data_IF_788044109328
#
_entry.id   IF_788044109328
#
_cell.length_a   1.000
_cell.length_b   1.000
_cell.length_c   1.000
_cell.angle_alpha   90.00
_cell.angle_beta   90.00
_cell.angle_gamma   90.00
#
_symmetry.space_group_name_H-M   'P 1'
#
loop_
_entity.id
_entity.type
_entity.pdbx_description
1 polymer ?
#
# COMPACT_ATOMS: atom_id res chain seq x y z
N UNK A 1 13.72 -18.26 -6.54
CA UNK A 1 13.61 -16.98 -7.28
C UNK A 1 11.92 -16.85 -7.88
N UNK A 2 10.90 -16.39 -7.44
CA UNK A 2 10.07 -16.16 -8.20
C UNK A 2 9.94 -14.89 -9.07
N UNK A 3 9.62 -15.83 -10.22
CA UNK A 3 9.44 -14.94 -11.47
C UNK A 3 8.14 -14.17 -11.71
N UNK A 4 8.95 -12.25 -11.38
CA UNK A 4 8.40 -11.23 -11.36
C UNK A 4 6.90 -11.14 -12.88
N UNK A 5 5.87 -11.76 -12.61
CA UNK A 5 5.16 -11.56 -13.90
C UNK A 5 5.37 -9.77 -14.44
N UNK A 6 5.85 -9.97 -15.80
CA UNK A 6 5.59 -8.54 -16.29
C UNK A 6 7.12 -7.97 -16.80
N UNK A 7 8.28 -8.62 -15.97
CA UNK A 7 9.39 -7.70 -16.58
C UNK A 7 10.33 -8.10 -18.39
N UNK A 8 9.54 -8.71 -18.81
CA UNK A 8 9.84 -9.26 -20.27
C UNK A 8 9.45 -8.40 -21.61
N UNK A 9 8.68 -7.98 -21.59
CA UNK A 9 7.53 -6.90 -22.45
C UNK A 9 8.38 -5.95 -22.24
N UNK A 10 8.96 -5.46 -23.83
CA UNK A 10 9.70 -4.11 -24.11
C UNK A 10 8.74 -3.04 -23.92
N UNK A 11 9.15 -1.74 -23.66
CA UNK A 11 8.48 -0.69 -23.60
C UNK A 11 7.88 -0.13 -24.69
N UNK A 12 8.41 -0.50 -26.07
CA UNK A 12 7.83 0.07 -26.99
C UNK A 12 5.96 -0.61 -27.45
N UNK A 13 6.54 -2.00 -26.76
CA UNK A 13 5.20 -2.99 -27.20
C UNK A 13 3.97 -2.29 -26.39
N UNK A 14 4.57 -2.54 -25.10
CA UNK A 14 3.30 -1.72 -23.98
C UNK A 14 2.53 -1.04 -24.70
N UNK A 15 3.64 0.53 -25.22
CA UNK A 15 2.90 1.20 -25.54
C UNK A 15 1.84 0.98 -26.25
N UNK A 16 2.07 0.02 -27.05
CA UNK A 16 1.51 0.07 -28.89
C UNK A 16 0.23 -0.47 -27.94
N UNK A 17 -0.30 -1.54 -27.37
CA UNK A 17 -1.02 -2.53 -26.95
C UNK A 17 -1.78 -1.50 -26.21
N UNK A 18 -1.23 -0.38 -25.40
CA UNK A 18 -2.11 1.01 -24.61
C UNK A 18 -3.05 1.38 -25.66
N UNK A 19 -1.87 2.19 -26.52
CA UNK A 19 -2.27 2.45 -27.30
C UNK A 19 -3.44 2.19 -28.51
N UNK A 20 -3.43 0.97 -29.23
CA UNK A 20 -4.03 -0.02 -29.37
C UNK A 20 -5.85 -0.19 -29.11
N UNK A 21 -5.80 0.08 -27.37
CA UNK A 21 -6.70 -0.17 -26.80
C UNK A 21 -8.13 1.55 -27.22
N UNK A 22 -7.32 2.06 -27.45
CA UNK A 22 -8.01 3.63 -27.44
C UNK A 22 -8.92 3.68 -28.64
N UNK A 23 -9.20 1.99 -29.80
CA UNK A 23 -10.36 2.03 -30.32
C UNK A 23 -11.68 1.71 -29.89
N UNK A 24 -11.46 0.46 -28.78
CA UNK A 24 -12.15 0.19 -27.98
C UNK A 24 -13.31 1.30 -27.22
N UNK A 25 -12.29 2.38 -26.61
CA UNK A 25 -12.12 3.31 -25.56
C UNK A 25 -13.06 3.68 -26.21
N UNK A 26 -12.72 4.37 -28.15
CA UNK A 26 -13.55 5.44 -28.50
C UNK A 26 -15.39 4.87 -29.06
N UNK A 27 -15.10 3.47 -29.10
CA UNK A 27 -16.23 2.98 -29.73
C UNK A 27 -17.18 2.70 -28.47
N UNK A 28 -16.85 2.78 -27.13
CA UNK A 28 -17.74 2.89 -26.08
C UNK A 28 -18.26 3.93 -25.99
N UNK A 29 -17.07 5.18 -26.15
CA UNK A 29 -17.83 6.60 -25.71
C UNK A 29 -18.59 7.35 -26.78
N UNK A 30 -18.73 6.14 -28.25
CA UNK A 30 -19.60 6.33 -28.92
C UNK A 30 -20.88 6.07 -29.02
N UNK A 31 -21.05 4.69 -28.27
CA UNK A 31 -22.02 4.08 -28.10
C UNK A 31 -22.94 5.12 -27.44
N UNK A 32 -21.86 5.63 -25.97
CA UNK A 32 -22.87 6.20 -24.75
C UNK A 32 -22.77 7.67 -24.57
N UNK A 33 -22.49 8.50 -25.78
CA UNK A 33 -22.14 9.46 -25.95
C UNK A 33 -21.62 10.61 -25.40
N UNK A 34 -20.33 9.81 -24.81
CA UNK A 34 -19.47 10.01 -23.96
C UNK A 34 -18.50 11.23 -24.35
N UNK A 35 -17.72 12.10 -23.99
CA UNK A 35 -16.84 13.16 -24.79
C UNK A 35 -15.50 12.07 -24.66
N UNK A 36 -14.24 12.59 -25.74
CA UNK A 36 -13.29 12.39 -25.85
C UNK A 36 -12.63 12.80 -24.72
N UNK A 37 -12.60 13.56 -24.12
CA UNK A 37 -11.86 14.26 -23.12
C UNK A 37 -12.07 14.34 -21.74
N UNK A 38 -11.79 14.20 -20.68
CA UNK A 38 -12.14 13.78 -19.92
C UNK A 38 -11.42 14.34 -18.55
N UNK A 39 -11.57 15.38 -17.98
CA UNK A 39 -10.41 16.15 -17.50
C UNK A 39 -10.26 15.42 -15.70
N UNK A 40 -11.21 15.00 -15.41
CA UNK A 40 -11.01 14.43 -13.96
C UNK A 40 -10.51 12.56 -14.08
N UNK A 41 -11.10 12.38 -14.94
CA UNK A 41 -10.35 11.30 -15.49
C UNK A 41 -8.62 10.88 -15.81
N UNK A 42 -8.65 11.81 -16.77
CA UNK A 42 -6.89 12.23 -17.02
C UNK A 42 -6.11 12.95 -15.54
N UNK A 43 -6.34 13.35 -14.94
CA UNK A 43 -6.30 13.77 -13.35
C UNK A 43 -6.11 12.37 -12.60
N UNK A 44 -6.83 11.46 -12.51
CA UNK A 44 -6.88 10.48 -11.97
C UNK A 44 -5.82 9.72 -12.63
N UNK A 45 -5.58 9.16 -14.06
CA UNK A 45 -4.24 8.50 -14.35
C UNK A 45 -3.41 8.96 -14.25
N UNK A 46 -2.77 10.83 -14.41
CA UNK A 46 -1.82 11.20 -13.95
C UNK A 46 -1.47 11.10 -12.50
N UNK A 47 -1.91 11.63 -11.34
CA UNK A 47 -1.77 10.81 -10.24
C UNK A 47 -1.62 9.55 -9.65
N UNK A 48 -2.49 8.47 -10.42
CA UNK A 48 -2.23 7.00 -10.29
C UNK A 48 -0.47 6.47 -10.75
N UNK A 49 0.03 7.29 -12.43
CA UNK A 49 1.22 7.22 -13.15
C UNK A 49 2.91 7.56 -12.10
N UNK A 50 2.16 8.60 -11.32
CA UNK A 50 3.05 9.23 -10.58
C UNK A 50 3.23 8.21 -9.32
N UNK A 51 2.30 8.19 -8.77
CA UNK A 51 2.53 7.01 -7.36
C UNK A 51 3.33 5.65 -7.81
N UNK A 52 2.76 5.20 -9.58
CA UNK A 52 3.55 4.13 -9.56
C UNK A 52 4.84 4.41 -9.98
N UNK A 53 4.97 6.04 -10.50
CA UNK A 53 6.44 6.09 -10.61
C UNK A 53 7.58 5.99 -9.30
N UNK A 54 6.81 6.39 -8.71
CA UNK A 54 7.73 6.88 -7.26
C UNK A 54 8.04 5.48 -7.01
N UNK A 55 7.41 4.10 -6.82
CA UNK A 55 8.27 3.12 -6.56
C UNK A 55 8.96 2.46 -7.12
N UNK A 56 9.28 3.31 -8.63
CA UNK A 56 11.23 2.72 -9.09
C UNK A 56 12.11 4.00 -9.25
N UNK A 57 11.64 5.33 -8.18
CA UNK A 57 12.33 5.89 -7.79
C UNK A 57 12.75 7.53 -8.93
N UNK A 58 11.43 7.18 -9.90
CA UNK A 58 11.06 8.29 -10.98
C UNK A 58 11.28 9.23 -10.59
N UNK A 59 11.05 10.91 -11.37
CA UNK A 59 10.48 11.93 -10.56
C UNK A 59 9.56 12.07 -11.36
N UNK A 60 8.74 13.15 -10.49
CA UNK A 60 7.28 13.51 -10.73
C UNK A 60 6.90 14.41 -11.82
N UNK A 61 8.35 15.22 -12.19
CA UNK A 61 8.03 15.80 -13.47
C UNK A 61 8.42 14.97 -14.97
N UNK A 62 9.13 13.73 -14.97
CA UNK A 62 9.42 13.28 -16.19
C UNK A 62 8.54 11.80 -16.03
N UNK A 63 7.62 11.58 -14.94
CA UNK A 63 6.78 10.56 -15.34
C UNK A 63 4.87 11.63 -15.56
N UNK A 64 4.61 12.89 -15.06
CA UNK A 64 3.74 13.62 -15.34
C UNK A 64 3.88 13.79 -17.09
N UNK A 65 5.18 14.71 -17.39
CA UNK A 65 5.35 14.35 -18.54
C UNK A 65 4.92 13.36 -19.81
N UNK A 66 5.80 12.20 -19.32
CA UNK A 66 5.70 11.06 -20.46
C UNK A 66 4.09 10.74 -20.38
N UNK A 67 3.24 10.74 -19.26
CA UNK A 67 2.25 9.92 -18.64
C UNK A 67 0.73 11.31 -19.89
N UNK A 68 1.63 12.48 -19.70
CA UNK A 68 0.63 13.72 -20.31
C UNK A 68 0.77 13.45 -22.31
N UNK A 69 1.40 12.96 -22.34
CA UNK A 69 2.03 12.57 -24.27
C UNK A 69 1.17 11.19 -24.23
N UNK A 70 1.35 9.93 -23.43
CA UNK A 70 0.17 9.27 -23.55
C UNK A 70 -0.98 9.16 -24.05
N UNK A 71 -2.13 10.33 -22.86
CA UNK A 71 -3.41 10.75 -22.74
C UNK A 71 -3.78 11.71 -24.05
N UNK A 72 -2.77 12.59 -24.53
CA UNK A 72 -2.70 13.46 -25.68
C UNK A 72 -2.69 12.55 -26.96
N UNK A 73 -1.80 11.50 -26.96
CA UNK A 73 -1.40 10.34 -28.21
C UNK A 73 -3.46 9.57 -27.95
N UNK A 74 -3.58 9.14 -26.92
CA UNK A 74 -5.27 8.98 -26.66
C UNK A 74 -6.03 9.35 -27.54
N UNK A 75 -6.18 10.75 -27.18
CA UNK A 75 -7.24 11.61 -27.88
C UNK A 75 -7.20 11.72 -28.95
N UNK A 76 -5.75 11.73 -29.61
CA UNK A 76 -5.78 11.90 -31.10
C UNK A 76 -6.37 10.62 -31.81
N UNK A 77 -5.96 9.31 -31.20
CA UNK A 77 -6.36 8.07 -31.81
C UNK A 77 -8.29 8.17 -31.64
N UNK A 78 -8.66 8.65 -30.60
CA UNK A 78 -10.13 8.35 -30.34
C UNK A 78 -10.88 9.19 -31.28
N UNK A 79 -10.30 10.95 -31.16
CA UNK A 79 -10.79 11.20 -32.24
C UNK A 79 -10.57 11.32 -34.08
N UNK A 80 -9.09 10.41 -34.50
CA UNK A 80 -9.65 9.59 -35.81
C UNK A 80 -10.50 8.39 -35.71
N UNK A 81 -10.54 7.83 -35.06
CA UNK A 81 -11.66 6.52 -34.94
C UNK A 81 -13.06 7.69 -35.06
N UNK A 82 -13.21 8.52 -34.47
CA UNK A 82 -14.99 9.08 -34.41
C UNK A 82 -14.50 9.51 -35.50
N UNK A 83 -14.06 10.23 -36.16
CA UNK A 83 -13.81 10.60 -37.61
C UNK A 83 -14.21 10.01 -38.56
N UNK A 84 -13.46 8.52 -38.60
CA UNK A 84 -14.07 7.55 -40.02
C UNK A 84 -15.16 6.93 -39.49
N UNK A 85 -15.98 7.32 -38.03
CA UNK A 85 -17.31 6.32 -37.99
C UNK A 85 -18.64 7.20 -38.18
N UNK A 86 -17.95 8.36 -37.88
CA UNK A 86 -18.67 9.54 -39.28
C UNK A 86 -19.15 9.09 -40.27
N UNK A 87 -18.05 8.96 -41.25
CA UNK A 87 -18.05 8.03 -42.68
C UNK A 87 -18.37 7.35 -42.87
N UNK A 88 -18.10 6.08 -42.07
CA UNK A 88 -17.96 4.45 -42.40
C UNK A 88 -19.42 4.03 -41.94
N UNK A 89 -20.26 4.74 -40.63
CA UNK A 89 -21.55 3.98 -39.88
C UNK A 89 -20.72 3.60 -38.52
N UNK A 90 -21.70 3.28 -37.56
CA UNK A 90 -21.01 3.56 -36.48
C UNK A 90 -20.28 1.77 -36.23
N UNK A 91 -19.25 1.81 -35.27
CA UNK A 91 -18.76 1.17 -34.81
C UNK A 91 -19.33 -0.50 -34.50
N UNK A 92 -18.65 -1.62 -34.11
CA UNK A 92 -18.90 -2.85 -33.33
C UNK A 92 -19.08 -2.86 -31.66
N UNK A 93 -20.25 -3.17 -30.86
CA UNK A 93 -20.28 -3.15 -30.03
C UNK A 93 -19.00 -3.53 -28.93
N UNK A 94 -18.42 -2.45 -28.23
CA UNK A 94 -17.07 -2.19 -27.53
C UNK A 94 -17.39 -2.78 -25.62
N UNK A 95 -16.31 -3.38 -25.34
CA UNK A 95 -16.28 -4.19 -23.99
C UNK A 95 -16.57 -2.69 -23.20
N UNK A 96 -17.01 -3.25 -21.72
CA UNK A 96 -17.27 -2.24 -20.97
C UNK A 96 -16.10 -1.34 -20.53
N UNK A 97 -16.83 -0.10 -20.26
CA UNK A 97 -14.71 0.60 -20.05
C UNK A 97 -15.02 0.90 -18.63
N UNK A 98 -15.83 0.45 -17.24
CA UNK A 98 -15.50 0.46 -15.89
C UNK A 98 -14.61 -1.23 -16.11
N UNK A 99 -15.84 -2.31 -16.28
CA UNK A 99 -15.22 -3.29 -16.16
C UNK A 99 -14.24 -4.01 -16.80
N UNK A 100 -14.09 -4.12 -17.81
CA UNK A 100 -12.98 -4.22 -18.84
C UNK A 100 -11.85 -3.62 -19.19
N UNK A 101 -12.49 -2.58 -19.14
CA UNK A 101 -10.88 -1.54 -20.48
C UNK A 101 -10.26 -0.64 -19.32
N UNK A 102 -10.79 -0.20 -18.12
CA UNK A 102 -10.09 0.65 -17.19
C UNK A 102 -9.14 -0.46 -16.60
N UNK A 103 -9.20 -1.68 -16.10
CA UNK A 103 -9.06 -2.34 -15.49
C UNK A 103 -7.48 -2.77 -16.31
N UNK A 104 -7.97 -3.21 -17.39
CA UNK A 104 -6.52 -3.06 -18.58
C UNK A 104 -5.72 -2.18 -18.54
N UNK A 105 -6.09 -0.80 -18.91
CA UNK A 105 -5.33 0.36 -18.93
C UNK A 105 -4.59 0.63 -17.65
N UNK A 106 -4.95 0.14 -16.56
CA UNK A 106 -4.61 0.18 -15.16
C UNK A 106 -2.75 -0.44 -15.34
N UNK A 107 -3.45 -1.64 -15.66
CA UNK A 107 -2.63 -2.99 -15.32
C UNK A 107 -1.32 -2.51 -16.58
N UNK A 108 -1.25 -2.38 -17.96
CA UNK A 108 -0.79 -1.90 -18.82
C UNK A 108 0.11 -0.58 -18.08
N UNK A 109 -0.52 0.96 -17.86
CA UNK A 109 -0.13 1.60 -17.14
C UNK A 109 0.83 1.65 -16.11
N UNK A 110 1.12 0.30 -15.10
CA UNK A 110 2.38 -0.49 -14.47
C UNK A 110 3.50 -0.56 -14.79
N UNK A 111 3.00 -1.71 -15.57
CA UNK A 111 4.17 -2.69 -16.89
C UNK A 111 4.83 -1.60 -17.51
N UNK A 112 4.34 -0.36 -18.15
CA UNK A 112 5.13 1.28 -19.05
C UNK A 112 5.61 0.99 -17.66
N UNK A 113 5.48 2.19 -16.31
CA UNK A 113 6.20 2.88 -15.70
C UNK A 113 7.25 1.64 -15.16
N UNK A 114 7.14 0.42 -14.99
CA UNK A 114 7.90 -0.75 -14.67
C UNK A 114 8.90 -0.78 -16.12
N UNK A 115 8.54 -1.36 -16.85
CA UNK A 115 9.86 -0.84 -18.07
C UNK A 115 10.07 0.00 -18.28
N UNK A 116 9.39 1.13 -18.53
CA UNK A 116 10.23 2.60 -18.68
C UNK A 116 11.33 2.93 -17.62
N UNK A 117 10.90 2.32 -16.35
CA UNK A 117 12.61 2.63 -15.29
C UNK A 117 13.70 1.64 -15.18
N UNK A 118 12.93 0.11 -15.64
CA UNK A 118 14.14 -0.71 -15.68
C UNK A 118 14.74 -1.25 -17.03
N UNK A 119 13.83 -0.87 -17.87
CA UNK A 119 14.50 -1.38 -19.48
C UNK A 119 15.76 -0.39 -20.12
N UNK A 120 16.48 -0.50 -20.67
CA UNK A 120 17.38 0.13 -21.89
C UNK A 120 16.02 1.07 -22.52
N UNK A 121 16.67 2.45 -22.36
CA UNK A 121 15.55 3.04 -23.91
C UNK A 121 15.98 2.67 -24.98
N UNK A 122 14.81 2.45 -25.75
CA UNK A 122 14.89 1.96 -27.55
C UNK A 122 15.43 3.52 -28.13
N UNK A 123 15.79 2.48 -29.53
CA UNK A 123 16.42 3.01 -30.02
C UNK A 123 15.07 4.49 -30.78
N UNK A 124 15.04 5.48 -31.12
CA UNK A 124 14.06 5.89 -31.85
C UNK A 124 13.26 5.70 -32.44
N UNK A 125 14.46 5.10 -34.15
CA UNK A 125 13.70 4.13 -34.82
C UNK A 125 12.83 3.23 -34.52
N UNK A 126 13.02 2.52 -33.33
CA UNK A 126 12.18 1.49 -32.76
C UNK A 126 11.19 1.39 -32.36
N UNK A 127 10.91 2.63 -31.60
CA UNK A 127 9.67 3.64 -30.99
C UNK A 127 9.23 3.77 -32.37
N UNK A 128 9.75 4.69 -33.56
CA UNK A 128 8.65 5.31 -34.10
C UNK A 128 8.06 4.32 -35.17
N UNK A 129 8.68 3.02 -35.33
CA UNK A 129 8.51 2.42 -36.48
C UNK A 129 7.04 1.10 -35.50
N UNK A 130 6.93 1.16 -34.49
CA UNK A 130 6.09 0.68 -33.43
C UNK A 130 4.83 1.11 -33.17
N UNK A 131 5.24 3.01 -33.45
CA UNK A 131 3.83 3.91 -32.88
C UNK A 131 3.57 4.19 -34.40
N UNK A 132 4.33 4.35 -35.59
CA UNK A 132 3.80 4.57 -36.84
C UNK A 132 2.72 3.70 -37.17
N UNK A 133 2.48 2.56 -36.67
CA UNK A 133 1.51 1.30 -36.72
C UNK A 133 0.50 1.51 -36.46
N UNK A 134 -0.39 2.42 -35.53
CA UNK A 134 -1.51 2.97 -34.65
C UNK A 134 -1.99 3.92 -35.73
N UNK A 135 -3.35 2.93 -35.92
CA UNK A 135 -4.76 3.89 -36.90
C UNK A 135 -4.67 4.98 -35.80
N UNK A 136 -4.60 6.15 -36.93
CA UNK A 136 -4.83 7.51 -36.08
C UNK A 136 -4.02 8.01 -35.52
N UNK A 137 -2.48 8.25 -35.05
CA UNK A 137 -1.18 8.45 -34.44
C UNK A 137 -0.79 9.22 -35.26
N UNK A 138 -1.04 10.75 -35.13
CA UNK A 138 0.46 11.30 -35.52
C UNK A 138 0.99 11.97 -35.29
N UNK A 139 2.47 12.19 -36.55
CA UNK A 139 4.15 11.94 -36.24
C UNK A 139 4.33 13.14 -34.95
N UNK A 140 3.38 14.39 -34.95
CA UNK A 140 3.67 15.11 -33.93
C UNK A 140 3.95 14.42 -32.65
N UNK A 141 2.14 13.25 -32.48
CA UNK A 141 1.65 12.61 -31.24
C UNK A 141 3.06 11.35 -30.78
N UNK A 142 3.53 10.53 -32.30
CA UNK A 142 4.82 9.87 -32.04
C UNK A 142 6.04 10.78 -31.33
N UNK A 143 6.36 12.34 -31.80
CA UNK A 143 7.42 13.03 -31.44
C UNK A 143 6.99 13.49 -29.84
N UNK A 144 6.37 13.41 -29.33
CA UNK A 144 5.91 13.73 -28.16
C UNK A 144 6.21 12.41 -27.19
N UNK A 145 5.24 11.72 -27.57
CA UNK A 145 5.88 10.15 -26.85
C UNK A 145 7.28 9.64 -27.15
N UNK A 146 8.08 9.72 -28.10
CA UNK A 146 9.71 9.37 -27.80
C UNK A 146 10.42 10.51 -26.56
N UNK A 147 9.66 12.30 -26.90
CA UNK A 147 10.34 12.87 -25.93
C UNK A 147 10.03 12.70 -24.26
N UNK A 148 8.83 11.99 -24.34
CA UNK A 148 8.89 11.54 -22.70
C UNK A 148 9.44 10.43 -22.45
N UNK A 149 9.55 9.32 -23.72
CA UNK A 149 10.12 8.55 -23.30
C UNK A 149 11.82 8.52 -23.00
N UNK A 150 12.59 9.25 -23.63
CA UNK A 150 13.45 9.74 -23.71
C UNK A 150 14.27 11.38 -21.94
N UNK A 151 12.81 11.64 -22.02
CA UNK A 151 12.80 12.43 -20.55
C UNK A 151 12.92 12.28 -19.23
N UNK A 152 13.34 10.34 -19.33
CA UNK A 152 13.37 9.85 -18.10
C UNK A 152 14.45 10.13 -16.84
N UNK A 153 14.00 10.88 -15.93
CA UNK A 153 15.02 11.24 -14.44
C UNK A 153 14.58 10.02 -13.76
N UNK A 154 15.65 10.21 -12.63
CA UNK A 154 15.26 9.71 -11.13
C UNK A 154 16.06 10.81 -10.21
N UNK A 155 15.08 10.48 -8.75
CA UNK A 155 15.93 10.84 -7.50
C UNK A 155 16.72 10.27 -7.20
N UNK A 156 17.99 11.20 -6.71
CA UNK A 156 19.18 10.71 -5.84
C UNK A 156 18.99 9.48 -4.70
N UNK A 157 17.79 9.81 -3.99
CA UNK A 157 17.85 9.36 -2.37
C UNK A 157 16.04 9.12 -2.20
N UNK A 158 15.61 8.55 -1.24
CA UNK A 158 14.65 8.66 -0.63
C UNK A 158 13.96 9.82 -0.41
N UNK A 159 14.44 10.57 0.50
CA UNK A 159 14.38 11.51 1.10
C UNK A 159 13.96 12.75 -0.18
N UNK A 160 14.91 12.86 -0.93
CA UNK A 160 15.14 13.69 -2.19
C UNK A 160 13.67 13.44 -3.34
N UNK A 161 13.48 12.27 -3.25
CA UNK A 161 11.96 11.84 -3.70
C UNK A 161 10.48 12.33 -3.04
N UNK A 162 11.06 12.24 -1.62
CA UNK A 162 9.90 13.04 -0.45
C UNK A 162 9.39 14.25 -0.83
N UNK A 163 10.46 14.96 -0.75
CA UNK A 163 10.97 16.42 -0.87
C UNK A 163 10.36 16.74 -2.26
N UNK A 164 11.06 16.28 -3.49
CA UNK A 164 10.83 16.46 -4.52
C UNK A 164 8.99 16.33 -5.30
N UNK A 165 8.50 14.95 -4.80
CA UNK A 165 7.24 15.11 -5.22
C UNK A 165 5.94 15.37 -4.14
N UNK A 166 6.54 16.13 -2.95
CA UNK A 166 6.05 17.05 -1.73
C UNK A 166 4.60 15.86 -1.27
N UNK A 167 5.36 14.26 -1.35
CA UNK A 167 4.34 13.42 -0.94
C UNK A 167 5.45 12.24 0.39
N UNK A 168 4.34 11.97 1.63
CA UNK A 168 5.17 10.96 2.22
C UNK A 168 4.47 9.59 2.02
N UNK A 169 4.58 8.64 1.37
CA UNK A 169 3.92 7.78 1.50
C UNK A 169 3.99 6.66 2.23
N UNK A 170 2.99 6.84 2.76
CA UNK A 170 2.91 5.76 4.44
C UNK A 170 1.98 4.62 4.60
N UNK A 171 2.67 3.26 4.79
CA UNK A 171 2.52 2.21 4.49
C UNK A 171 1.34 1.96 6.13
N UNK A 172 0.19 1.54 6.27
CA UNK A 172 -0.52 1.15 7.02
C UNK A 172 -1.76 0.00 6.94
N UNK A 173 -1.87 -1.12 7.85
CA UNK A 173 -2.76 -1.93 7.61
C UNK A 173 -4.19 -1.36 7.93
N UNK A 174 -4.14 -0.44 8.79
CA UNK A 174 -5.72 -0.52 8.96
C UNK A 174 -7.03 -1.22 9.79
N UNK A 175 -6.15 -2.25 10.58
CA UNK A 175 -6.78 -2.95 11.09
C UNK A 175 -6.31 -3.45 12.84
N UNK A 176 -5.48 -2.60 13.10
CA UNK A 176 -4.96 -2.98 14.51
C UNK A 176 -5.32 -1.74 15.28
N UNK A 177 -6.41 -1.24 16.09
CA UNK A 177 -6.60 -0.18 17.16
C UNK A 177 -5.78 -0.31 18.01
N UNK A 178 -5.02 0.23 19.04
CA UNK A 178 -5.06 1.75 18.90
C UNK A 178 -4.77 2.18 17.77
N UNK A 179 -3.56 1.54 17.09
CA UNK A 179 -2.66 2.64 16.05
C UNK A 179 -3.15 2.75 14.77
N UNK A 180 -3.65 1.87 14.25
CA UNK A 180 -3.97 2.51 12.50
C UNK A 180 -5.52 1.80 12.51
N UNK A 181 -6.76 2.36 11.69
CA UNK A 181 -8.00 1.71 11.72
C UNK A 181 -8.57 2.33 10.42
N UNK A 182 -8.74 1.65 9.68
CA UNK A 182 -9.65 2.20 8.56
C UNK A 182 -11.45 2.17 8.48
N UNK A 183 -11.45 3.36 7.98
CA UNK A 183 -13.36 3.81 7.69
C UNK A 183 -13.49 4.37 6.45
N UNK A 184 -15.13 4.38 6.33
CA UNK A 184 -15.16 5.59 4.95
C UNK A 184 -14.49 6.64 5.02
N UNK A 185 -14.15 7.49 5.86
CA UNK A 185 -13.18 8.85 5.97
C UNK A 185 -12.00 8.61 6.21
N UNK A 186 -11.39 7.77 6.23
CA UNK A 186 -9.99 7.26 6.09
C UNK A 186 -9.02 6.27 6.82
N UNK A 187 -7.93 6.82 7.07
CA UNK A 187 -7.69 6.29 8.27
C UNK A 187 -7.29 6.91 9.41
N UNK A 188 -7.11 6.16 10.44
CA UNK A 188 -7.41 7.06 12.18
C UNK A 188 -6.39 6.44 12.42
N UNK A 189 -6.29 7.05 14.24
CA UNK A 189 -5.23 6.32 14.92
C UNK A 189 -3.79 6.93 15.48
N UNK A 190 -3.02 6.16 16.35
CA UNK A 190 -2.14 6.72 17.29
C UNK A 190 -0.99 6.93 15.57
N UNK A 191 -0.94 5.88 15.21
CA UNK A 191 0.28 6.14 14.14
C UNK A 191 -0.17 6.78 12.98
N UNK A 192 -1.47 6.73 12.66
CA UNK A 192 -1.98 7.93 11.41
C UNK A 192 -1.70 9.38 12.15
N UNK A 193 -1.92 9.69 13.19
CA UNK A 193 -0.93 10.78 14.12
C UNK A 193 0.38 11.14 14.09
N UNK A 194 0.83 9.97 13.80
CA UNK A 194 2.65 10.15 13.92
C UNK A 194 2.91 10.54 12.55
N UNK A 195 2.34 9.97 11.60
CA UNK A 195 2.40 10.08 10.22
C UNK A 195 2.56 11.27 9.48
N UNK A 196 1.05 11.73 9.99
CA UNK A 196 0.97 13.06 9.48
C UNK A 196 1.71 14.13 10.76
N UNK A 197 2.51 13.87 11.61
CA UNK A 197 3.23 15.30 12.05
C UNK A 197 4.40 14.46 11.37
N UNK A 198 5.05 13.44 10.78
CA UNK A 198 6.24 13.70 9.71
C UNK A 198 5.90 13.91 8.60
N UNK A 199 4.84 13.89 8.34
CA UNK A 199 4.78 14.39 6.77
C UNK A 199 4.61 16.29 7.17
N UNK A 200 4.06 17.01 8.27
CA UNK A 200 4.08 17.68 8.54
C UNK A 200 5.54 18.59 8.60
N UNK A 201 6.15 17.70 9.51
CA UNK A 201 7.81 18.16 9.62
C UNK A 201 8.84 18.61 8.31
N UNK A 202 8.36 17.59 7.53
CA UNK A 202 9.24 17.59 5.79
C UNK A 202 8.24 18.79 4.68
N UNK A 203 7.50 19.14 5.38
CA UNK A 203 6.65 20.15 4.71
C UNK A 203 6.02 19.45 3.32
N UNK A 204 5.24 18.17 3.64
CA UNK A 204 4.85 17.61 2.47
C UNK A 204 3.56 16.93 3.14
N UNK A 205 2.96 16.33 1.77
CA UNK A 205 1.68 15.74 2.05
C UNK A 205 1.76 14.25 2.32
N UNK A 206 0.96 13.60 3.56
CA UNK A 206 0.76 12.46 3.56
C UNK A 206 -0.15 11.68 2.89
N UNK A 207 0.55 10.42 2.55
CA UNK A 207 -0.09 9.93 1.86
C UNK A 207 -0.70 8.16 2.10
N UNK A 208 -1.75 7.85 2.21
CA UNK A 208 -1.62 6.31 3.13
C UNK A 208 -2.00 5.29 2.58
N UNK A 209 -1.35 4.92 2.40
CA UNK A 209 -1.03 3.69 1.35
C UNK A 209 -1.35 2.13 2.63
N UNK A 210 -2.64 1.32 1.86
CA UNK A 210 -3.23 0.68 2.56
C UNK A 210 -1.97 -0.85 1.85
N UNK A 211 -1.40 -1.61 3.38
CA UNK A 211 -1.06 -2.96 3.43
C UNK A 211 -1.54 -4.08 4.04
N UNK A 212 -1.06 -5.02 4.27
CA UNK A 212 -1.50 -6.07 5.21
C UNK A 212 -0.10 -6.60 6.31
N UNK A 213 -0.72 -7.46 6.76
CA UNK A 213 0.12 -7.99 8.15
C UNK A 213 0.89 -8.70 7.03
N UNK A 214 0.32 -9.92 6.64
CA UNK A 214 0.73 -10.52 5.39
C UNK A 214 1.80 -9.93 4.08
N UNK A 215 1.85 -9.10 3.78
CA UNK A 215 2.30 -8.15 2.89
C UNK A 215 3.51 -7.28 2.78
N UNK A 216 3.12 -7.04 4.56
CA UNK A 216 3.90 -5.73 5.01
C UNK A 216 5.32 -5.37 4.14
N UNK A 217 6.03 -6.56 4.25
CA UNK A 217 7.64 -6.95 3.85
C UNK A 217 7.48 -6.60 2.63
N UNK A 218 7.04 -7.26 1.58
CA UNK A 218 6.62 -7.60 0.17
C UNK A 218 5.99 -6.12 -0.15
N UNK A 219 5.36 -5.40 -0.12
CA UNK A 219 5.05 -4.30 0.17
C UNK A 219 6.33 -2.87 0.19
N UNK A 220 6.84 -3.12 1.07
CA UNK A 220 8.18 -2.50 1.44
C UNK A 220 9.03 -2.52 0.68
N UNK A 221 9.49 -4.02 0.26
CA UNK A 221 10.39 -3.98 -0.50
C UNK A 221 10.57 -3.62 -2.16
N UNK A 222 8.76 -3.72 -2.71
CA UNK A 222 8.32 -3.26 -3.44
C UNK A 222 8.30 -1.52 -3.36
N UNK A 223 8.19 -1.26 -2.45
CA UNK A 223 8.98 0.23 -2.66
C UNK A 223 7.18 0.85 -2.88
N UNK A 224 5.96 0.17 -2.35
CA UNK A 224 4.51 0.81 -2.36
C UNK A 224 5.01 1.99 -1.23
N UNK A 225 5.68 1.96 -0.37
CA UNK A 225 5.53 3.29 0.81
C UNK A 225 6.96 3.62 0.82
N UNK A 226 7.20 4.68 1.68
CA UNK A 226 8.86 5.29 2.02
C UNK A 226 9.02 4.67 3.72
N UNK A 227 8.15 5.14 4.33
CA UNK A 227 7.35 4.64 5.84
C UNK A 227 6.73 3.80 6.19
N UNK A 228 6.30 3.04 6.89
CA UNK A 228 5.13 2.51 7.62
C UNK A 228 5.18 2.33 8.98
N UNK A 229 3.69 2.62 9.40
CA UNK A 229 3.12 3.06 10.65
C UNK A 229 1.81 2.28 10.82
N UNK A 230 1.98 0.98 11.75
CA UNK A 230 0.54 0.34 12.06
C UNK A 230 0.90 -0.54 13.24
N UNK A 231 1.56 0.15 14.65
CA UNK A 231 1.91 -0.60 15.68
C UNK A 231 2.91 -1.53 15.46
N UNK A 232 3.79 -1.09 13.90
CA UNK A 232 4.98 -2.07 13.91
C UNK A 232 5.92 -2.56 14.74
N UNK A 233 6.09 -3.97 15.36
CA UNK A 233 7.10 -4.60 16.20
C UNK A 233 8.38 -4.71 15.41
N UNK A 234 9.15 -3.59 16.17
CA UNK A 234 11.04 -4.03 15.95
C UNK A 234 10.87 -5.17 16.14
N UNK A 235 11.97 -6.33 15.16
CA UNK A 235 12.30 -7.70 14.92
C UNK A 235 13.44 -8.00 14.22
N UNK A 236 14.56 -8.58 14.71
CA UNK A 236 15.33 -8.72 14.44
C UNK A 236 15.16 -9.34 12.74
N UNK A 237 14.74 -9.89 12.30
CA UNK A 237 14.43 -10.38 10.72
C UNK A 237 13.76 -8.99 10.06
N UNK A 238 12.76 -7.80 10.42
CA UNK A 238 13.04 -6.71 10.13
C UNK A 238 13.63 -6.41 10.17
N UNK A 239 14.46 -5.81 11.00
CA UNK A 239 15.65 -5.14 10.72
C UNK A 239 16.98 -5.53 9.84
N UNK A 240 16.99 -6.63 9.69
CA UNK A 240 17.47 -6.79 8.61
C UNK A 240 17.64 -6.01 7.36
N UNK A 241 16.73 -5.93 6.86
CA UNK A 241 16.18 -5.29 5.54
C UNK A 241 15.76 -3.95 5.79
N UNK A 242 15.24 -3.37 6.41
CA UNK A 242 14.73 -1.70 6.90
C UNK A 242 15.63 -1.42 8.34
N UNK A 243 14.67 -0.27 7.90
CA UNK A 243 15.75 0.55 9.80
C UNK A 243 14.61 1.15 10.02
N UNK A 244 14.46 1.20 11.36
CA UNK A 244 13.57 1.53 12.31
C UNK A 244 13.95 3.19 12.85
N UNK A 245 13.03 3.61 13.52
CA UNK A 245 13.23 4.75 14.60
C UNK A 245 14.05 4.73 15.68
N UNK A 246 13.51 5.27 16.60
CA UNK A 246 13.82 5.69 17.88
C UNK A 246 11.97 4.58 18.18
N UNK A 247 12.23 3.53 19.49
CA UNK A 247 10.70 3.35 19.57
C UNK A 247 9.97 3.98 20.60
N UNK A 248 9.02 4.21 19.70
CA UNK A 248 7.69 5.21 20.51
C UNK A 248 6.83 4.38 21.64
N UNK A 249 6.71 3.33 21.65
CA UNK A 249 5.73 2.56 22.29
C UNK A 249 6.68 1.40 22.63
N UNK A 250 6.64 0.86 23.92
CA UNK A 250 7.63 -0.84 24.63
C UNK A 250 6.06 -1.23 24.56
N UNK A 251 5.99 -2.31 24.42
CA UNK A 251 5.00 -3.69 24.62
C UNK A 251 5.07 -5.09 24.94
N UNK A 252 4.55 -6.04 24.41
CA UNK A 252 4.73 -7.72 24.70
C UNK A 252 3.57 -8.18 24.71
N UNK A 253 3.92 -9.81 24.63
CA UNK A 253 2.50 -10.36 24.03
C UNK A 253 2.18 -10.78 25.44
N UNK A 254 0.99 -11.34 25.43
CA UNK A 254 0.17 -11.57 26.41
C UNK A 254 -1.12 -12.07 26.12
N UNK A 255 -1.51 -13.23 26.88
CA UNK A 255 -3.26 -13.73 26.78
C UNK A 255 -4.60 -13.74 26.80
N UNK A 256 -5.14 -12.87 25.74
CA UNK A 256 -6.91 -13.01 25.96
C UNK A 256 -7.19 -13.62 25.58
N UNK A 257 -8.45 -14.16 26.48
CA UNK A 257 -9.27 -15.10 26.78
C UNK A 257 -10.70 -14.55 27.81
N UNK A 258 -11.69 -15.42 28.09
CA UNK A 258 -12.77 -15.27 28.71
C UNK A 258 -12.32 -15.13 30.37
N UNK A 259 -13.03 -13.92 30.94
CA UNK A 259 -12.60 -14.09 32.27
C UNK A 259 -13.18 -15.16 33.28
N UNK A 260 -14.39 -15.76 32.68
CA UNK A 260 -14.03 -17.04 33.26
C UNK A 260 -13.53 -18.11 33.51
N UNK A 261 -12.56 -17.96 32.63
CA UNK A 261 -11.56 -18.96 31.83
C UNK A 261 -9.89 -18.29 32.65
N UNK A 262 -10.01 -17.36 33.65
CA UNK A 262 -8.43 -17.01 33.38
C UNK A 262 -7.88 -18.03 34.67
N UNK A 263 -8.48 -19.02 35.75
CA UNK A 263 -7.28 -19.48 36.36
C UNK A 263 -7.16 -20.82 35.65
N UNK A 264 -8.05 -21.19 34.70
CA UNK A 264 -7.47 -22.70 33.87
C UNK A 264 -6.25 -22.23 32.92
N UNK A 265 -6.29 -21.18 32.18
CA UNK A 265 -5.23 -20.66 31.56
C UNK A 265 -4.51 -19.45 31.68
N UNK A 266 -3.47 -19.85 32.51
CA UNK A 266 -2.81 -18.77 32.98
C UNK A 266 -1.30 -18.70 32.78
N UNK A 267 -0.73 -19.66 31.95
CA UNK A 267 0.99 -20.33 31.28
C UNK A 267 0.28 -20.62 29.64
N UNK A 268 2.05 -20.40 29.35
CA UNK A 268 1.58 -21.29 27.77
C UNK A 268 1.87 -22.55 28.01
N UNK A 269 2.21 -23.82 28.85
CA UNK A 269 1.58 -24.53 29.01
C UNK A 269 0.79 -25.03 29.45
N UNK A 270 -0.27 -24.36 29.97
CA UNK A 270 -1.65 -24.43 30.54
C UNK A 270 -2.42 -24.15 28.89
N UNK A 271 -2.37 -23.69 28.31
CA UNK A 271 -3.24 -23.17 26.99
C UNK A 271 -2.45 -24.44 25.92
N UNK A 272 -1.26 -24.82 25.80
CA UNK A 272 -0.79 -25.95 25.03
C UNK A 272 -1.29 -27.08 24.62
N UNK A 273 -2.41 -27.44 24.86
CA UNK A 273 -3.34 -28.35 24.84
C UNK A 273 -3.97 -28.73 23.42
N UNK A 274 -4.35 -29.88 23.14
CA UNK A 274 -5.29 -30.70 22.37
C UNK A 274 -7.19 -29.79 22.38
N UNK A 275 -6.95 -30.00 23.69
CA UNK A 275 -8.67 -29.24 23.82
C UNK A 275 -8.96 -27.83 24.07
N UNK A 276 -7.85 -27.05 23.70
CA UNK A 276 -7.48 -25.47 23.57
C UNK A 276 -7.66 -25.08 22.26
N UNK A 277 -8.72 -24.05 22.18
CA UNK A 277 -8.51 -23.57 20.63
C UNK A 277 -8.00 -22.16 20.68
N UNK A 278 -6.58 -22.50 19.90
CA UNK A 278 -5.90 -21.16 19.97
C UNK A 278 -6.24 -20.53 18.74
N UNK A 279 -6.89 -18.90 18.23
CA UNK A 279 -7.16 -18.07 17.31
C UNK A 279 -6.00 -16.74 17.31
N UNK A 280 -5.57 -16.93 16.12
CA UNK A 280 -4.57 -15.89 15.74
C UNK A 280 -5.00 -15.01 13.91
N UNK A 281 -4.59 -14.16 14.12
CA UNK A 281 -4.58 -13.40 12.50
C UNK A 281 -3.21 -13.77 11.80
N UNK A 282 -3.17 -13.98 10.38
CA UNK A 282 -2.31 -14.23 9.56
C UNK A 282 -1.09 -12.97 9.53
N UNK A 283 0.05 -13.48 9.61
CA UNK A 283 1.36 -13.19 8.81
C UNK A 283 2.07 -12.52 9.68
N UNK A 284 1.16 -11.85 11.17
CA UNK A 284 1.84 -10.67 12.08
C UNK A 284 2.64 -11.25 13.10
N UNK A 285 3.34 -10.88 14.10
CA UNK A 285 4.30 -11.15 14.66
C UNK A 285 3.51 -12.08 16.18
N UNK A 286 1.77 -12.29 15.62
CA UNK A 286 1.40 -12.77 16.53
C UNK A 286 0.85 -14.16 16.75
N UNK A 287 1.25 -14.35 14.97
CA UNK A 287 1.18 -15.88 14.27
C UNK A 287 2.31 -16.77 14.73
N UNK A 288 3.97 -15.61 14.08
CA UNK A 288 4.80 -15.95 14.48
C UNK A 288 5.33 -16.43 16.08
N UNK A 289 4.66 -15.89 17.12
CA UNK A 289 4.81 -15.98 18.34
C UNK A 289 3.97 -17.71 18.30
N UNK A 290 3.06 -17.63 18.31
CA UNK A 290 1.78 -18.94 18.41
C UNK A 290 2.79 -20.28 17.75
N UNK A 291 3.09 -19.63 16.09
CA UNK A 291 3.92 -20.98 15.86
C UNK A 291 5.14 -21.48 16.36
N UNK A 292 6.05 -20.36 16.99
CA UNK A 292 7.09 -20.62 17.94
C UNK A 292 6.96 -21.97 19.36
N UNK A 293 5.70 -21.55 19.97
CA UNK A 293 5.37 -21.57 21.48
C UNK A 293 4.78 -22.66 21.49
N UNK A 294 3.42 -22.78 20.93
CA UNK A 294 2.15 -23.91 20.56
C UNK A 294 2.71 -24.56 19.67
N UNK A 295 2.23 -26.08 20.22
CA UNK A 295 2.48 -27.59 19.44
C UNK A 295 1.52 -28.16 19.52
N UNK A 296 0.65 -28.23 20.42
CA UNK A 296 -0.57 -29.11 20.86
C UNK A 296 -1.88 -28.26 20.58
N UNK A 297 -1.97 -26.97 21.07
CA UNK A 297 -3.01 -26.40 20.80
C UNK A 297 -4.01 -26.56 19.40
N UNK A 298 -4.88 -26.73 19.11
CA UNK A 298 -6.12 -26.03 17.84
C UNK A 298 -5.61 -24.86 17.30
N UNK A 299 -4.18 -24.36 16.33
CA UNK A 299 -4.75 -23.23 15.87
C UNK A 299 -5.63 -23.03 15.23
N UNK A 300 -6.10 -22.36 15.09
CA UNK A 300 -7.06 -20.95 13.83
C UNK A 300 -7.00 -19.78 13.46
N UNK A 301 -6.36 -19.66 12.07
CA UNK A 301 -6.18 -18.51 11.48
C UNK A 301 -7.14 -17.86 11.28
N UNK A 302 -7.45 -16.50 11.50
CA UNK A 302 -8.34 -15.82 11.25
C UNK A 302 -8.32 -14.68 10.74
N UNK A 303 -9.26 -14.21 9.84
CA UNK A 303 -8.47 -13.29 8.70
C UNK A 303 -8.60 -11.70 8.92
N UNK A 304 -10.20 -11.33 9.95
CA UNK A 304 -10.08 -10.44 10.14
C UNK A 304 -9.98 -9.75 11.58
N UNK A 305 -8.84 -9.21 11.73
CA UNK A 305 -8.28 -8.50 12.92
C UNK A 305 -9.20 -8.12 13.94
N UNK A 306 -10.10 -7.32 13.16
CA UNK A 306 -11.38 -6.14 14.06
C UNK A 306 -12.51 -6.88 14.48
N UNK A 307 -12.48 -8.40 13.98
CA UNK A 307 -13.44 -9.16 14.42
C UNK A 307 -13.16 -10.71 15.40
N UNK A 308 -12.07 -10.72 15.45
CA UNK A 308 -11.50 -12.05 15.48
C UNK A 308 -11.49 -11.89 17.63
N UNK A 309 -11.69 -11.17 18.34
CA UNK A 309 -11.99 -10.70 19.65
C UNK A 309 -13.94 -11.23 20.11
N UNK A 310 -14.61 -11.18 18.65
CA UNK A 310 -15.91 -11.93 19.07
C UNK A 310 -15.97 -13.40 18.71
N UNK A 311 -14.61 -14.05 18.37
CA UNK A 311 -14.82 -15.40 18.02
C UNK A 311 -14.42 -15.93 19.98
N UNK A 312 -13.10 -15.33 20.28
CA UNK A 312 -13.50 -16.15 21.82
C UNK A 312 -14.54 -15.14 22.66
N UNK A 313 -15.42 -14.17 22.49
CA UNK A 313 -16.74 -13.67 23.71
C UNK A 313 -17.61 -15.11 23.22
N UNK A 314 -17.83 -15.45 22.18
CA UNK A 314 -18.72 -16.27 21.72
C UNK A 314 -18.48 -17.58 21.98
N UNK A 315 -17.24 -17.53 21.91
CA UNK A 315 -16.86 -19.22 22.67
C UNK A 315 -16.50 -20.12 21.39
N UNK A 316 -16.61 -19.42 20.72
CA UNK A 316 -15.45 -20.46 19.34
C UNK A 316 -14.25 -20.17 18.84
N UNK A 317 -13.51 -19.38 20.21
CA UNK A 317 -12.31 -19.75 20.54
C UNK A 317 -11.72 -19.58 22.07
N UNK A 318 -11.16 -20.10 22.34
CA UNK A 318 -10.42 -19.96 23.83
C UNK A 318 -9.72 -18.61 24.41
N UNK A 319 -8.43 -19.03 23.57
CA UNK A 319 -7.46 -17.67 23.86
C UNK A 319 -7.08 -17.30 22.12
N UNK A 320 -6.60 -15.43 22.18
CA UNK A 320 -5.72 -15.16 21.63
C UNK A 320 -4.39 -14.73 22.00
N UNK A 321 -3.25 -14.77 21.92
CA UNK A 321 -2.12 -14.28 22.41
C UNK A 321 -1.81 -13.02 21.40
N UNK A 322 -1.87 -11.89 21.78
CA UNK A 322 -1.95 -10.96 21.38
C UNK A 322 -1.12 -10.24 21.79
N UNK A 323 -0.66 -8.32 21.84
CA UNK A 323 0.13 -6.98 22.57
C UNK A 323 -1.04 -6.74 23.31
N UNK A 324 0.02 -6.78 24.49
CA UNK A 324 -0.96 -6.09 25.85
C UNK A 324 -1.54 -4.60 25.31
N UNK A 325 -1.32 -3.74 24.46
CA UNK A 325 -2.00 -2.15 24.49
C UNK A 325 -3.77 -3.13 23.52
N UNK A 326 -3.43 -4.22 22.58
CA UNK A 326 -4.47 -4.60 22.29
C UNK A 326 -5.30 -4.87 23.08
N UNK A 327 -5.16 -6.01 23.88
CA UNK A 327 -5.88 -6.91 25.08
C UNK A 327 -6.59 -5.66 26.23
N UNK A 328 -5.56 -4.39 26.48
CA UNK A 328 -5.91 -3.42 27.17
C UNK A 328 -7.33 -2.82 26.54
N UNK A 329 -7.51 -2.30 25.24
CA UNK A 329 -8.44 -1.76 24.73
C UNK A 329 -9.77 -2.90 24.50
N UNK A 330 -9.32 -4.28 24.35
CA UNK A 330 -10.29 -5.16 23.76
C UNK A 330 -11.46 -5.24 25.45
N UNK A 331 -10.38 -5.34 26.71
CA UNK A 331 -11.30 -5.12 27.58
C UNK A 331 -12.03 -4.58 28.37
N UNK A 332 -11.69 -3.39 28.13
CA UNK A 332 -12.16 -1.78 28.25
C UNK A 332 -13.86 -2.04 27.58
N UNK A 333 -13.47 -2.57 26.24
CA UNK A 333 -15.09 -2.52 25.10
C UNK A 333 -15.95 -3.75 25.49
N UNK A 334 -14.93 -4.66 26.02
CA UNK A 334 -16.04 -5.96 26.61
C UNK A 334 -15.30 -6.30 27.93
N UNK A 335 -16.18 -6.12 28.90
CA UNK A 335 -16.00 -6.59 30.28
C UNK A 335 -15.59 -8.57 30.50
N UNK A 336 -16.60 -9.02 29.70
CA UNK A 336 -16.26 -10.62 29.60
C UNK A 336 -14.86 -11.00 29.27
N UNK A 337 -14.20 -9.91 28.04
CA UNK A 337 -12.66 -10.81 27.76
C UNK A 337 -11.59 -10.25 28.94
N UNK A 338 -10.44 -10.58 29.66
CA UNK A 338 -9.56 -10.59 30.55
C UNK A 338 -8.10 -10.46 29.65
N UNK A 339 -7.18 -10.05 30.41
CA UNK A 339 -5.80 -10.63 30.33
C UNK A 339 -5.45 -11.71 31.27
N UNK A 340 -5.52 -12.92 30.54
CA UNK A 340 -5.38 -14.61 31.60
C UNK A 340 -3.99 -14.55 31.80
N UNK A 341 -2.73 -14.06 31.61
CA UNK A 341 -1.35 -14.50 31.50
C UNK A 341 -0.66 -13.14 32.86
N UNK A 342 -0.53 -13.92 34.23
CA UNK A 342 0.09 -12.70 34.92
C UNK A 342 0.73 -11.74 34.56
N UNK A 343 1.54 -11.84 33.68
CA UNK A 343 2.68 -10.38 32.92
C UNK A 343 2.62 -10.70 31.07
N UNK A 344 3.81 -10.29 30.91
CA UNK A 344 4.02 -10.22 29.62
C UNK A 344 4.50 -11.42 29.06
N UNK A 345 4.31 -12.09 27.87
CA UNK A 345 4.82 -13.17 27.52
C UNK A 345 6.25 -13.35 26.71
N UNK A 346 6.45 -11.67 26.33
CA UNK A 346 7.22 -11.10 25.64
C UNK A 346 7.84 -9.90 25.41
N UNK A 347 8.70 -9.21 25.87
CA UNK A 347 9.22 -8.01 25.67
C UNK A 347 9.44 -7.32 24.05
N UNK A 348 8.95 -6.50 23.68
CA UNK A 348 8.54 -5.88 22.02
C UNK A 348 8.76 -4.46 22.10
N UNK A 349 9.35 -3.39 20.91
CA UNK A 349 9.19 -2.43 20.78
C UNK A 349 8.45 -1.74 19.23
N UNK A 350 7.64 -0.45 19.44
CA UNK A 350 6.96 -0.29 18.08
C UNK A 350 7.74 1.12 18.15
N UNK A 351 7.74 1.11 16.48
CA UNK A 351 8.76 1.57 16.11
C UNK A 351 8.27 2.13 14.64
N UNK A 352 8.05 3.32 13.95
CA UNK A 352 8.45 3.60 12.40
C UNK A 352 9.47 2.57 11.55
N UNK A 353 8.76 2.07 10.65
CA UNK A 353 10.05 1.22 9.60
C UNK A 353 9.89 2.01 8.36
N UNK A 354 11.03 2.04 7.98
CA UNK A 354 11.35 2.81 7.03
C UNK A 354 12.97 2.75 6.04
N UNK A 355 12.62 3.20 5.08
CA UNK A 355 14.16 2.58 3.82
C UNK A 355 15.30 3.50 5.01
N UNK A 356 16.32 3.01 4.26
CA UNK A 356 17.91 3.11 4.41
C UNK A 356 18.57 4.15 3.96
N UNK A 357 17.60 5.41 4.03
CA UNK A 357 17.62 6.74 3.92
C UNK A 357 18.44 7.40 5.15
N UNK A 358 19.56 7.68 5.32
CA UNK A 358 19.78 8.64 6.48
C UNK A 358 19.69 9.93 7.25
N UNK A 359 19.63 10.73 6.14
CA UNK A 359 18.44 11.94 6.11
C UNK A 359 17.26 12.06 6.41
N UNK A 360 16.67 10.40 5.78
CA UNK A 360 14.91 10.02 5.88
C UNK A 360 14.88 9.99 7.86
N UNK A 361 15.81 9.05 8.45
CA UNK A 361 15.77 7.97 9.41
C UNK A 361 16.13 9.41 10.35
N UNK A 362 16.98 10.35 10.43
CA UNK A 362 17.24 11.46 11.08
C UNK A 362 16.04 12.69 11.04
N UNK A 363 15.68 12.63 10.36
CA UNK A 363 14.13 13.50 10.36
C UNK A 363 12.88 12.85 10.90
N UNK A 364 12.59 12.09 10.70
CA UNK A 364 11.68 10.76 11.44
C UNK A 364 12.47 10.53 12.81
N UNK A 365 13.27 10.35 13.26
CA UNK A 365 13.95 10.04 14.82
C UNK A 365 13.72 11.31 15.13
N UNK A 366 14.15 12.84 14.76
CA UNK A 366 13.78 13.96 15.03
C UNK A 366 12.26 14.55 15.58
N UNK A 367 11.73 14.24 14.93
CA UNK A 367 9.86 13.81 14.92
C UNK A 367 9.66 13.01 16.32
N UNK A 368 9.68 11.86 16.17
CA UNK A 368 9.11 11.07 16.85
C UNK A 368 9.98 11.32 18.25
N UNK A 369 11.25 11.35 18.22
CA UNK A 369 11.87 12.13 19.54
C UNK A 369 10.92 13.36 20.15
N UNK A 370 10.82 14.19 19.61
CA UNK A 370 9.94 15.79 19.92
C UNK A 370 8.44 15.60 20.14
N UNK A 371 7.79 14.17 19.68
CA UNK A 371 6.49 14.04 19.87
C UNK A 371 6.31 13.14 21.32
N UNK A 372 7.17 12.37 21.58
CA UNK A 372 7.60 11.50 22.74
C UNK A 372 8.12 12.15 24.55
N UNK A 373 8.87 13.46 23.45
CA UNK A 373 9.42 15.13 24.81
C UNK A 373 8.09 15.38 25.29
N UNK A 374 7.13 15.92 24.08
CA UNK A 374 5.89 17.03 24.25
C UNK A 374 4.93 15.95 24.93
N UNK A 375 5.32 14.84 25.46
CA UNK A 375 3.78 13.90 26.17
C UNK A 375 3.00 13.46 24.44
N UNK A 376 3.12 13.86 23.55
CA UNK A 376 1.55 13.65 22.48
C UNK A 376 1.26 12.28 22.25
N UNK A 377 2.55 11.37 22.26
CA UNK A 377 1.84 10.12 21.45
C UNK A 377 1.20 9.28 23.06
N UNK A 378 1.67 9.60 24.05
CA UNK A 378 1.10 9.12 25.36
C UNK A 378 -0.57 9.95 25.47
N UNK A 379 -0.41 11.09 25.19
CA UNK A 379 -1.70 11.71 25.19
C UNK A 379 -3.09 11.06 24.21
N UNK A 380 -2.37 10.83 22.68
CA UNK A 380 -3.07 9.98 21.79
C UNK A 380 -3.37 8.57 22.27
N UNK A 381 -2.60 7.97 22.78
CA UNK A 381 -2.96 6.17 23.25
C UNK A 381 -3.79 6.39 24.24
N UNK A 382 -3.64 7.00 25.23
CA UNK A 382 -4.87 7.29 26.71
C UNK A 382 -5.80 7.98 25.90
N UNK A 383 -6.03 8.66 24.98
CA UNK A 383 -7.44 9.41 24.32
C UNK A 383 -8.02 7.85 23.84
N UNK A 384 -6.92 6.88 22.84
CA UNK A 384 -7.57 6.30 21.92
C UNK A 384 -8.47 4.85 22.93
N UNK A 385 -7.54 4.79 24.31
CA UNK A 385 -7.73 3.61 25.27
C UNK A 385 -9.15 3.86 26.16
N UNK A 386 -9.24 5.15 26.05
CA UNK A 386 -10.45 5.26 27.31
C UNK A 386 -11.89 5.55 26.51
N UNK A 387 -12.10 5.01 25.26
CA UNK A 387 -12.80 4.23 24.02
C UNK A 387 -12.86 3.10 24.10
#
# INVERSE_FOLDING_TARGET
MAQRPGGDTPLPSLLAQRLQLMRDVAAYKWHHAHAIEDLEREKAVLDNAQLSALRFGLTSESSRAFFEAQIEAAKVIQRAWFEQWYEQGSPAIAPDLNRDLRPALLRLGDQIVQAWAEQPIAADETLEQVLTNIYGLSDAAIDNLIHGVRGRAFYPDTMSQILGAKRLRIGTTGDYAPFSLVSTDGFSGVDVSIGQSIAKALGVEPVFVKTSWPTLMADYEGRYFDIALSGITVTEKRALVANFSVPYYADGKAMLGRCSDGRRWSTLASIDRPEVRVIVNPGGTNQAFVDEHIRNATITVFDDNRTIFHEIAAGRADIMITDAVEIRLQTARNPSLCQLSEGLLSHHNKAVLMTRDSALNASVNATVERLLQEGRISAWLNDALAY
#
